data_IF_657677986914
#
_entry.id   IF_657677986914
#
_cell.length_a   1.000
_cell.length_b   1.000
_cell.length_c   1.000
_cell.angle_alpha   90.00
_cell.angle_beta   90.00
_cell.angle_gamma   90.00
#
_symmetry.space_group_name_H-M   'P 1'
#
loop_
_entity.id
_entity.type
_entity.pdbx_description
1 polymer ?
#
# COMPACT_ATOMS: atom_id res chain seq x y z
N UNK A 1 -9.11 0.78 28.80
CA UNK A 1 -9.59 -0.78 28.30
C UNK A 1 -8.55 -1.01 27.24
N UNK A 2 -7.93 -0.49 26.84
CA UNK A 2 -6.08 -0.86 25.74
C UNK A 2 -5.53 -2.22 26.05
N UNK A 3 -5.90 -2.86 27.33
CA UNK A 3 -4.95 -4.10 27.44
C UNK A 3 -5.22 -4.92 26.21
N UNK A 4 -6.40 -5.77 25.78
CA UNK A 4 -6.88 -5.70 24.61
C UNK A 4 -6.36 -5.95 23.27
N UNK A 5 -6.11 -4.57 22.91
CA UNK A 5 -5.88 -3.85 21.71
C UNK A 5 -4.45 -3.86 22.08
N UNK A 6 -3.45 -3.59 22.74
CA UNK A 6 -1.90 -3.62 22.76
C UNK A 6 -1.44 -5.27 22.82
N UNK A 7 -2.50 -6.60 23.12
CA UNK A 7 -2.27 -7.46 23.12
C UNK A 7 -2.24 -8.22 21.38
N UNK A 8 -3.81 -7.30 21.01
CA UNK A 8 -4.27 -7.97 19.76
C UNK A 8 -2.97 -7.09 18.65
N UNK A 9 -2.57 -6.12 19.17
CA UNK A 9 -1.36 -5.25 17.97
C UNK A 9 0.19 -5.97 18.43
N UNK A 10 0.37 -6.84 19.43
CA UNK A 10 1.38 -7.27 19.32
C UNK A 10 0.94 -8.86 18.52
N UNK A 11 -0.23 -9.50 18.65
CA UNK A 11 -0.37 -10.62 17.78
C UNK A 11 -0.10 -10.18 15.92
N UNK A 12 -0.93 -9.21 15.35
CA UNK A 12 -0.37 -8.69 14.38
C UNK A 12 0.30 -8.39 13.67
N UNK A 13 1.72 -8.05 14.90
CA UNK A 13 3.29 -7.48 14.54
C UNK A 13 3.52 -8.88 14.57
N UNK A 14 3.39 -9.98 15.29
CA UNK A 14 4.02 -11.56 15.17
C UNK A 14 3.80 -11.86 13.42
N UNK A 15 2.58 -11.73 13.30
CA UNK A 15 2.51 -12.22 11.57
C UNK A 15 3.05 -11.39 10.73
N UNK A 16 2.88 -10.04 11.07
CA UNK A 16 3.43 -8.81 10.12
C UNK A 16 4.57 -7.84 10.64
N UNK A 17 5.80 -8.52 10.87
CA UNK A 17 6.56 -7.53 11.56
C UNK A 17 7.10 -6.34 11.09
N UNK A 18 6.90 -6.35 9.68
CA UNK A 18 7.09 -5.11 8.73
C UNK A 18 6.83 -4.00 9.43
N UNK A 19 5.20 -4.19 9.74
CA UNK A 19 4.44 -2.85 10.16
C UNK A 19 5.29 -2.44 11.45
N UNK A 20 5.71 -3.06 12.32
CA UNK A 20 6.58 -2.39 13.56
C UNK A 20 7.40 -1.06 13.25
N UNK A 21 7.73 -1.10 11.63
CA UNK A 21 8.62 0.30 11.33
C UNK A 21 7.25 1.43 11.33
N UNK A 22 6.29 1.42 11.38
CA UNK A 22 5.43 2.30 10.84
C UNK A 22 3.71 2.28 11.79
N UNK A 23 3.62 1.29 12.43
CA UNK A 23 2.68 1.45 13.06
C UNK A 23 2.54 2.57 14.30
N UNK A 24 3.30 2.93 14.90
CA UNK A 24 3.78 3.70 15.93
C UNK A 24 4.03 5.20 15.46
N UNK A 25 4.15 5.68 14.24
CA UNK A 25 4.15 6.56 14.11
C UNK A 25 2.91 7.99 14.17
N UNK A 26 1.91 7.25 14.24
CA UNK A 26 0.16 7.33 15.33
C UNK A 26 -0.08 6.88 16.34
N UNK A 27 -0.28 7.46 17.31
CA UNK A 27 -0.62 7.16 18.50
C UNK A 27 -1.72 6.40 18.69
N UNK A 28 -1.69 4.73 19.20
CA UNK A 28 -2.89 4.49 19.30
C UNK A 28 -4.00 5.33 20.37
N UNK A 29 -3.84 5.69 21.04
CA UNK A 29 -4.76 6.77 22.16
C UNK A 29 -5.70 7.94 21.22
N UNK A 30 -4.20 8.46 19.99
CA UNK A 30 -4.57 9.74 19.31
C UNK A 30 -6.09 9.07 18.03
N UNK A 31 -5.63 7.56 18.02
CA UNK A 31 -6.70 7.29 16.99
C UNK A 31 -7.54 6.70 17.46
N UNK A 32 -7.99 5.96 18.60
CA UNK A 32 -8.83 5.79 19.55
C UNK A 32 -9.66 7.24 19.79
N UNK A 33 -9.17 8.31 20.23
CA UNK A 33 -9.92 9.39 20.82
C UNK A 33 -10.84 9.63 19.41
N UNK A 34 -10.09 9.31 17.99
CA UNK A 34 -10.93 10.16 16.86
C UNK A 34 -12.08 9.35 16.94
N UNK A 35 -12.66 8.42 17.25
CA UNK A 35 -13.96 7.61 16.82
C UNK A 35 -14.62 7.43 18.49
N UNK A 36 -14.01 8.36 19.22
CA UNK A 36 -15.40 8.20 20.52
C UNK A 36 -16.61 8.48 20.44
N UNK A 37 -17.30 9.54 19.87
CA UNK A 37 -18.59 10.08 19.21
C UNK A 37 -18.74 9.12 18.42
N UNK A 38 -18.33 7.98 17.92
CA UNK A 38 -19.08 6.84 16.58
C UNK A 38 -19.18 5.79 16.53
N UNK A 39 -18.39 4.84 17.53
CA UNK A 39 -18.18 3.59 18.00
C UNK A 39 -18.18 3.58 19.40
N UNK A 40 -19.18 2.21 19.80
CA UNK A 40 -19.18 1.46 20.91
C UNK A 40 -18.01 1.04 21.34
N UNK A 41 -16.46 0.59 20.62
CA UNK A 41 -15.33 0.11 20.53
C UNK A 41 -14.29 1.36 20.16
N UNK A 42 -13.72 2.26 20.58
CA UNK A 42 -13.12 3.37 19.39
C UNK A 42 -11.75 3.15 19.86
N UNK A 43 -11.52 2.07 20.59
CA UNK A 43 -9.83 1.24 20.96
C UNK A 43 -9.79 0.78 19.77
N UNK A 44 -10.31 -0.55 19.24
CA UNK A 44 -10.95 -1.30 18.28
C UNK A 44 -10.43 -0.59 16.92
N UNK A 45 -11.19 0.26 16.71
CA UNK A 45 -11.56 1.06 15.29
C UNK A 45 -10.26 1.80 15.59
N UNK A 46 -9.77 2.68 16.76
CA UNK A 46 -8.16 3.29 16.49
C UNK A 46 -7.20 2.42 15.75
N UNK A 47 -7.00 1.14 16.61
CA UNK A 47 -5.96 0.10 16.13
C UNK A 47 -5.69 -0.32 14.90
N UNK A 48 -7.28 -0.47 14.03
CA UNK A 48 -7.75 -0.47 12.80
C UNK A 48 -6.85 0.74 11.75
N UNK A 49 -7.61 1.71 12.09
CA UNK A 49 -6.71 3.23 11.66
C UNK A 49 -5.02 3.14 11.53
N UNK A 50 -4.49 2.70 12.58
CA UNK A 50 -3.33 2.56 13.14
C UNK A 50 -2.69 1.44 11.89
N UNK A 51 -3.16 0.05 11.94
CA UNK A 51 -2.76 -0.76 11.12
C UNK A 51 -3.14 -0.48 9.30
N UNK A 52 -3.96 0.07 9.12
CA UNK A 52 -4.64 0.94 7.71
C UNK A 52 -3.53 1.89 7.58
N UNK A 53 -2.87 2.55 7.98
CA UNK A 53 -1.70 3.68 7.98
C UNK A 53 -0.56 2.66 7.72
N UNK A 54 -0.02 1.78 8.37
CA UNK A 54 1.07 0.70 8.20
C UNK A 54 1.19 -0.17 7.09
N UNK A 55 0.44 -0.60 6.93
CA UNK A 55 -0.09 -1.55 5.73
C UNK A 55 0.33 -0.98 4.24
N UNK A 56 -0.56 0.24 4.81
CA UNK A 56 -0.40 1.79 2.88
C UNK A 56 1.25 1.25 2.87
N UNK A 57 2.10 1.90 4.07
CA UNK A 57 3.14 2.19 3.76
C UNK A 57 4.14 1.17 3.70
N UNK A 58 3.58 -0.36 4.21
CA UNK A 58 4.45 -1.57 3.85
C UNK A 58 4.36 -2.27 2.25
N UNK A 59 3.03 -1.84 2.00
CA UNK A 59 2.71 -2.38 0.69
C UNK A 59 3.22 -1.34 -0.27
N UNK A 60 3.50 0.23 -0.29
CA UNK A 60 4.03 1.08 -1.26
C UNK A 60 5.16 0.54 -1.17
N UNK A 61 6.12 0.19 -0.19
CA UNK A 61 7.57 0.31 -0.11
C UNK A 61 7.58 -0.94 -0.92
N UNK A 62 7.24 -2.32 -0.73
CA UNK A 62 7.24 -3.64 -1.26
C UNK A 62 6.91 -3.43 -2.20
N UNK A 63 5.61 -2.63 -2.79
CA UNK A 63 5.43 -2.84 -4.42
C UNK A 63 6.62 -2.38 -5.19
N UNK A 64 7.28 -1.11 -4.70
CA UNK A 64 7.98 -0.62 -5.59
C UNK A 64 9.70 -0.67 -5.88
N UNK A 65 9.74 -1.17 -4.53
CA UNK A 65 11.28 -2.36 -4.23
C UNK A 65 11.02 -3.61 -5.36
N UNK A 66 9.91 -4.22 -5.41
CA UNK A 66 9.64 -5.31 -5.48
C UNK A 66 9.78 -5.38 -7.47
N UNK A 67 9.13 -4.38 -8.06
CA UNK A 67 9.21 -3.68 -9.73
C UNK A 67 10.08 -3.15 -9.82
N UNK A 68 11.11 -2.29 -9.05
CA UNK A 68 12.78 -1.86 -9.32
C UNK A 68 13.56 -3.27 -9.56
N UNK A 69 13.29 -4.36 -8.43
CA UNK A 69 14.49 -5.43 -8.63
C UNK A 69 13.72 -6.84 -9.90
N UNK A 70 12.65 -6.36 -10.15
CA UNK A 70 12.17 -7.68 -10.98
C UNK A 70 12.84 -6.66 -12.62
N UNK A 71 12.41 -5.26 -12.73
CA UNK A 71 13.36 -4.52 -13.78
C UNK A 71 14.63 -4.73 -14.05
N UNK A 72 15.38 -4.68 -12.92
CA UNK A 72 17.00 -5.16 -13.10
C UNK A 72 17.31 -6.56 -13.49
N UNK A 73 16.31 -7.61 -12.34
CA UNK A 73 16.45 -9.17 -12.87
C UNK A 73 16.34 -8.96 -14.69
N UNK A 74 15.63 -8.21 -15.36
CA UNK A 74 15.45 -8.43 -16.87
C UNK A 74 16.22 -7.44 -17.68
N UNK A 75 16.83 -6.71 -17.01
CA UNK A 75 17.91 -6.00 -18.09
C UNK A 75 16.93 -4.87 -18.30
N UNK A 76 16.10 -4.42 -17.90
CA UNK A 76 15.45 -2.96 -18.33
C UNK A 76 16.38 -1.65 -17.57
N UNK A 77 15.87 -0.96 -18.17
CA UNK A 77 16.54 0.37 -17.79
C UNK A 77 16.41 1.03 -16.45
N UNK A 78 16.94 1.26 -15.43
CA UNK A 78 16.25 1.71 -14.63
C UNK A 78 17.73 2.97 -13.79
N UNK A 79 17.28 3.93 -13.31
CA UNK A 79 17.79 5.07 -12.87
C UNK A 79 18.72 4.82 -12.01
N UNK A 80 19.93 5.34 -12.54
CA UNK A 80 21.37 4.78 -11.21
C UNK A 80 21.18 5.11 -9.93
N UNK A 81 20.79 6.35 -9.67
CA UNK A 81 20.93 7.15 -8.50
C UNK A 81 19.12 6.65 -7.59
N UNK A 82 18.53 5.47 -8.22
CA UNK A 82 17.33 5.36 -8.16
C UNK A 82 17.31 5.32 -6.27
N UNK A 83 18.11 4.37 -5.68
CA UNK A 83 18.18 4.31 -3.89
C UNK A 83 17.94 5.65 -3.41
N UNK A 84 18.73 6.82 -3.46
CA UNK A 84 18.68 7.73 -2.97
C UNK A 84 17.63 8.27 -3.36
N UNK A 85 16.67 8.35 -4.75
CA UNK A 85 15.75 8.72 -5.10
C UNK A 85 14.40 8.83 -4.02
N UNK A 86 14.64 6.93 -4.19
CA UNK A 86 13.18 6.21 -3.59
C UNK A 86 14.03 6.35 -1.46
N UNK A 87 14.41 6.92 -1.25
CA UNK A 87 14.75 7.52 0.20
C UNK A 87 14.04 8.50 0.42
N UNK A 88 14.11 9.21 -0.32
CA UNK A 88 13.74 10.66 -0.30
C UNK A 88 12.28 10.77 -0.82
N UNK A 89 11.98 10.38 -1.87
CA UNK A 89 10.32 10.07 -2.01
C UNK A 89 9.49 8.97 -0.96
N UNK A 90 10.32 8.32 -0.28
CA UNK A 90 9.27 7.73 0.55
C UNK A 90 9.21 8.13 2.04
N UNK A 91 10.79 9.15 2.36
CA UNK A 91 10.43 10.15 3.55
C UNK A 91 9.07 11.11 3.22
N UNK A 92 9.32 11.71 2.45
CA UNK A 92 8.04 12.76 1.81
C UNK A 92 6.34 11.81 1.87
N UNK A 93 6.60 11.16 1.38
CA UNK A 93 5.18 9.87 0.94
C UNK A 93 4.78 9.40 2.76
N UNK A 94 6.12 8.87 3.67
CA UNK A 94 5.10 8.58 4.74
C UNK A 94 5.04 10.24 5.70
N UNK A 95 5.70 10.71 5.22
CA UNK A 95 5.08 11.91 5.49
C UNK A 95 3.79 12.90 5.31
N UNK A 96 3.65 12.76 4.20
CA UNK A 96 2.37 12.92 3.35
C UNK A 96 1.34 12.16 3.94
N UNK A 97 1.35 10.55 4.31
CA UNK A 97 0.12 9.48 4.47
C UNK A 97 -0.09 9.85 5.72
N UNK A 98 1.05 10.03 6.55
CA UNK A 98 1.11 10.49 8.35
C UNK A 98 -0.34 11.65 8.21
N UNK A 99 0.21 12.99 7.91
CA UNK A 99 -0.90 14.37 7.63
C UNK A 99 -2.03 14.17 6.61
N UNK A 100 -2.23 13.10 5.95
CA UNK A 100 -3.63 12.43 5.59
C UNK A 100 -4.50 12.05 6.67
N UNK A 101 -3.86 11.43 7.28
CA UNK A 101 -4.64 10.40 8.32
C UNK A 101 -4.83 11.05 9.54
N UNK A 102 -3.90 12.25 9.57
CA UNK A 102 -4.69 12.94 11.01
C UNK A 102 -5.04 13.96 10.36
N UNK A 103 -5.38 14.75 9.33
CA UNK A 103 -6.23 15.30 9.01
C UNK A 103 -7.82 14.29 8.99
N UNK A 104 -7.71 13.53 8.23
CA UNK A 104 -8.99 12.35 8.41
C UNK A 104 -9.26 11.91 9.79
N UNK A 105 -8.89 11.80 10.88
CA UNK A 105 -8.80 11.33 12.07
C UNK A 105 -9.63 12.81 13.09
N UNK A 106 -8.81 13.81 12.68
CA UNK A 106 -9.41 15.19 13.01
C UNK A 106 -10.85 15.57 12.82
N UNK A 107 -11.40 15.53 11.49
CA UNK A 107 -12.45 15.18 11.49
C UNK A 107 -13.59 14.13 11.57
N UNK A 108 -13.36 12.99 11.46
CA UNK A 108 -14.23 11.84 12.78
C UNK A 108 -14.14 12.12 13.91
N UNK A 109 -13.31 12.85 14.51
CA UNK A 109 -13.17 13.13 16.11
C UNK A 109 -14.70 13.55 16.37
N UNK A 110 -14.83 15.08 15.30
CA UNK A 110 -15.96 15.86 15.13
C UNK A 110 -17.34 15.25 14.54
N UNK A 111 -17.24 14.10 13.99
CA UNK A 111 -19.16 13.69 13.78
C UNK A 111 -19.24 12.38 15.10
N UNK A 112 -20.37 12.55 15.06
CA UNK A 112 -20.52 11.81 15.72
C UNK A 112 -21.97 11.03 15.68
N UNK A 113 -22.14 10.03 16.06
CA UNK A 113 -23.71 8.79 16.08
C UNK A 113 -24.56 8.88 17.19
N UNK A 114 -26.02 9.27 16.72
CA UNK A 114 -27.19 9.39 17.75
C UNK A 114 -27.07 8.18 18.37
N UNK A 115 -27.11 6.85 18.33
CA UNK A 115 -26.93 5.92 18.93
C UNK A 115 -26.06 5.53 20.14
N UNK A 116 -24.79 6.25 19.79
CA UNK A 116 -23.54 6.43 21.02
C UNK A 116 -23.65 8.35 21.67
N UNK A 117 -24.01 9.20 21.31
CA UNK A 117 -24.24 10.47 21.87
C UNK A 117 -25.93 10.51 22.24
N UNK A 118 -27.12 10.19 22.07
CA UNK A 118 -28.02 10.06 21.96
C UNK A 118 -29.05 10.79 20.88
N UNK A 119 -29.91 10.60 21.07
CA UNK A 119 -31.25 11.17 19.67
C UNK A 119 -31.50 12.44 19.58
N UNK A 120 -31.71 13.20 21.25
CA UNK A 120 -32.17 14.50 21.67
C UNK A 120 -31.68 15.33 20.64
N UNK A 121 -32.46 16.13 20.14
CA UNK A 121 -32.08 17.29 18.98
C UNK A 121 -30.50 16.66 18.24
N UNK A 122 -30.44 15.29 17.62
CA UNK A 122 -29.01 15.34 17.08
C UNK A 122 -28.96 15.97 16.12
N UNK A 123 -28.36 16.43 15.35
CA UNK A 123 -28.11 17.57 14.23
C UNK A 123 -27.84 16.90 12.92
N UNK A 124 -28.44 15.87 12.41
CA UNK A 124 -27.96 15.22 11.20
C UNK A 124 -27.36 15.48 10.62
N UNK A 125 -28.56 16.61 9.62
CA UNK A 125 -27.95 17.46 8.85
C UNK A 125 -26.39 17.76 8.44
N UNK A 126 -25.91 18.73 9.26
CA UNK A 126 -24.28 18.63 9.85
C UNK A 126 -23.73 17.90 10.05
N UNK A 127 -24.09 16.81 10.94
CA UNK A 127 -23.60 15.14 10.63
C UNK A 127 -23.22 14.46 9.70
N UNK A 128 -24.28 14.54 8.92
CA UNK A 128 -24.20 14.05 7.63
C UNK A 128 -23.31 14.67 6.70
N UNK A 129 -22.77 15.73 6.79
CA UNK A 129 -22.20 16.71 5.96
C UNK A 129 -20.51 16.96 6.34
N UNK A 130 -20.15 16.83 7.31
CA UNK A 130 -19.12 16.11 8.23
C UNK A 130 -18.64 14.33 7.96
N UNK A 131 -19.56 13.80 7.81
CA UNK A 131 -19.52 12.43 7.58
C UNK A 131 -18.81 12.54 5.93
N UNK A 132 -19.66 13.13 4.86
CA UNK A 132 -18.85 13.01 3.67
C UNK A 132 -17.47 14.19 3.55
N UNK A 133 -17.27 15.03 4.47
CA UNK A 133 -15.64 15.42 4.04
C UNK A 133 -14.61 14.63 4.84
N UNK A 134 -15.68 13.16 5.86
CA UNK A 134 -14.47 11.95 6.62
C UNK A 134 -14.13 11.44 5.10
N UNK A 135 -15.30 11.08 4.46
CA UNK A 135 -15.17 10.00 3.38
C UNK A 135 -14.25 10.54 2.12
N UNK A 136 -14.89 11.45 2.26
CA UNK A 136 -13.79 12.16 0.78
C UNK A 136 -12.08 12.73 0.77
N UNK A 137 -11.92 12.85 2.59
CA UNK A 137 -10.46 12.59 2.98
C UNK A 137 -10.03 11.22 2.88
N UNK A 138 -10.75 10.14 3.47
CA UNK A 138 -10.20 8.64 3.34
C UNK A 138 -10.08 8.55 1.42
N UNK A 139 -10.70 8.80 1.07
CA UNK A 139 -10.72 8.66 -0.65
C UNK A 139 -9.24 9.35 -1.44
N UNK A 140 -9.08 10.29 -1.26
CA UNK A 140 -7.84 11.03 -1.30
C UNK A 140 -6.53 10.31 -0.57
N UNK A 141 -7.00 9.63 0.74
CA UNK A 141 -5.39 9.08 1.11
C UNK A 141 -5.64 7.95 -0.07
N UNK A 142 -6.58 6.98 -0.19
CA UNK A 142 -6.70 5.53 -1.17
C UNK A 142 -5.96 6.04 -2.89
N UNK A 143 -6.61 7.17 -3.29
CA UNK A 143 -6.17 7.92 -4.31
C UNK A 143 -4.79 8.19 -4.32
N UNK A 144 -4.07 8.97 -3.28
CA UNK A 144 -2.88 9.24 -3.23
C UNK A 144 -1.66 8.14 -2.80
N UNK A 145 -1.99 6.82 -2.37
CA UNK A 145 -1.71 5.61 -2.12
C UNK A 145 -1.56 5.04 -2.88
N UNK A 146 -2.07 4.99 -4.22
CA UNK A 146 -2.45 4.53 -5.44
C UNK A 146 -1.29 5.08 -6.46
N UNK A 147 -1.43 6.19 -6.90
CA UNK A 147 -1.09 7.47 -7.86
C UNK A 147 0.38 7.87 -7.72
N UNK A 148 0.87 7.62 -6.68
CA UNK A 148 2.19 8.05 -5.62
C UNK A 148 3.72 7.23 -6.41
N UNK A 149 3.31 6.25 -6.10
CA UNK A 149 4.22 4.97 -6.01
C UNK A 149 4.48 4.82 -7.66
N UNK A 150 3.01 5.03 -8.60
CA UNK A 150 3.02 5.08 -9.77
C UNK A 150 3.86 5.93 -10.31
N UNK A 151 3.64 7.62 -10.05
CA UNK A 151 4.40 8.62 -10.67
C UNK A 151 6.08 8.66 -10.43
N UNK A 152 6.65 7.76 -9.00
CA UNK A 152 7.89 7.70 -8.62
C UNK A 152 8.17 6.52 -9.87
N UNK A 153 7.66 5.76 -9.85
CA UNK A 153 8.18 4.31 -10.96
C UNK A 153 8.39 4.84 -12.28
N UNK A 154 7.16 5.83 -12.76
CA UNK A 154 7.16 5.95 -14.29
C UNK A 154 9.05 7.11 -14.59
N UNK A 155 9.63 7.66 -13.24
CA UNK A 155 10.30 7.93 -13.15
C UNK A 155 11.80 7.18 -13.25
N UNK A 156 11.83 6.28 -12.38
CA UNK A 156 12.94 5.27 -11.86
C UNK A 156 13.11 4.05 -13.04
N UNK A 157 12.22 3.70 -13.62
CA UNK A 157 11.93 2.60 -14.49
C UNK A 157 10.74 3.30 -15.40
N UNK A 158 11.42 4.05 -16.56
CA UNK A 158 10.25 4.85 -17.70
C UNK A 158 9.92 3.94 -18.60
N UNK A 159 10.52 2.41 -18.97
CA UNK A 159 9.48 1.37 -19.48
C UNK A 159 9.48 0.27 -18.81
N UNK A 160 9.13 0.39 -17.43
CA UNK A 160 8.39 -0.33 -17.20
C UNK A 160 9.16 -1.35 -16.50
N UNK A 161 8.83 -2.60 -16.04
CA UNK A 161 9.64 -3.48 -15.41
C UNK A 161 9.77 -4.96 -15.74
N UNK A 162 9.67 -4.62 -17.07
CA UNK A 162 10.07 -5.81 -18.25
C UNK A 162 9.37 -6.58 -18.50
N UNK A 163 8.19 -6.92 -17.89
CA UNK A 163 6.97 -7.49 -17.89
C UNK A 163 6.10 -7.31 -19.58
N UNK A 164 5.94 -6.22 -19.59
CA UNK A 164 5.85 -5.89 -21.20
C UNK A 164 7.04 -5.21 -21.77
N UNK A 165 7.56 -5.68 -22.87
CA UNK A 165 8.66 -5.20 -23.41
C UNK A 165 8.16 -4.07 -24.56
N UNK A 166 8.14 -2.73 -24.40
CA UNK A 166 8.19 -1.55 -25.34
C UNK A 166 8.58 -1.18 -26.63
N UNK A 167 7.94 -1.23 -27.43
CA UNK A 167 8.83 -1.32 -28.57
C UNK A 167 9.75 0.37 -28.60
N UNK A 168 9.39 1.43 -27.93
CA UNK A 168 10.14 2.34 -27.68
C UNK A 168 11.32 2.36 -27.00
N UNK A 169 11.88 0.89 -26.03
CA UNK A 169 12.69 0.97 -25.08
C UNK A 169 14.17 1.33 -25.73
N UNK A 170 15.07 1.75 -25.39
CA UNK A 170 16.12 1.53 -26.42
C UNK A 170 16.80 0.30 -26.30
N UNK A 171 16.73 -0.66 -25.46
CA UNK A 171 17.46 -1.58 -25.01
C UNK A 171 15.87 -3.00 -25.80
N UNK A 172 14.95 -2.64 -26.27
CA UNK A 172 13.96 -3.80 -26.61
C UNK A 172 14.15 -4.55 -27.25
N UNK A 173 15.34 -4.73 -28.68
CA UNK A 173 15.51 -5.79 -29.37
C UNK A 173 16.50 -6.54 -28.66
N UNK A 174 17.40 -6.22 -27.58
CA UNK A 174 17.79 -7.31 -27.03
C UNK A 174 17.52 -8.09 -25.97
N UNK A 175 16.45 -7.32 -25.08
CA UNK A 175 15.68 -7.90 -24.52
C UNK A 175 14.27 -8.93 -24.59
N UNK A 176 13.80 -8.70 -26.02
CA UNK A 176 13.15 -9.70 -27.51
C UNK A 176 14.28 -10.86 -27.32
N UNK A 177 15.11 -10.72 -27.90
CA UNK A 177 16.56 -11.64 -28.08
C UNK A 177 16.39 -12.48 -26.61
N UNK A 178 16.47 -12.20 -25.87
CA UNK A 178 16.62 -12.77 -24.66
C UNK A 178 15.79 -13.54 -24.32
N UNK A 179 14.19 -13.17 -24.43
CA UNK A 179 13.10 -13.78 -24.25
C UNK A 179 12.59 -14.92 -25.31
N UNK A 180 13.04 -14.58 -26.76
CA UNK A 180 12.80 -15.49 -27.54
C UNK A 180 13.84 -16.57 -27.59
N UNK A 181 15.19 -16.79 -27.14
CA UNK A 181 15.30 -17.75 -26.53
C UNK A 181 15.56 -18.51 -25.59
N UNK A 182 15.06 -18.01 -24.10
CA UNK A 182 13.93 -18.54 -23.21
C UNK A 182 12.70 -19.61 -23.55
N UNK A 183 12.02 -18.80 -24.39
CA UNK A 183 10.78 -19.43 -24.82
C UNK A 183 10.97 -20.73 -25.94
N UNK A 184 12.67 -20.68 -26.68
CA UNK A 184 13.13 -21.96 -27.03
C UNK A 184 13.23 -22.76 -26.20
N UNK A 185 14.15 -22.42 -25.52
CA UNK A 185 14.31 -23.70 -24.06
C UNK A 185 13.40 -24.28 -23.08
N UNK A 186 12.29 -23.17 -23.38
CA UNK A 186 11.11 -23.49 -22.12
C UNK A 186 9.97 -24.72 -23.25
N UNK A 187 10.24 -24.62 -24.73
CA UNK A 187 9.82 -25.29 -25.65
C UNK A 187 9.93 -26.53 -25.90
N UNK A 188 11.54 -26.40 -25.94
CA UNK A 188 12.43 -27.91 -26.25
C UNK A 188 12.01 -29.05 -24.90
N UNK A 189 12.38 -28.34 -23.39
CA UNK A 189 12.01 -28.95 -22.21
C UNK A 189 10.55 -29.97 -22.27
N UNK A 190 9.92 -28.48 -22.81
CA UNK A 190 8.09 -29.19 -22.80
C UNK A 190 7.87 -30.44 -23.79
N UNK A 191 8.87 -30.41 -25.35
CA UNK A 191 8.67 -31.31 -26.35
C UNK A 191 9.30 -33.15 -25.26
N UNK A 192 10.68 -32.49 -25.02
CA UNK A 192 10.70 -33.58 -24.10
C UNK A 192 10.19 -34.16 -23.08
N UNK A 193 9.44 -33.41 -22.48
CA UNK A 193 8.47 -34.13 -21.27
C UNK A 193 7.32 -34.81 -22.02
N UNK A 194 6.72 -34.41 -23.06
CA UNK A 194 5.70 -35.13 -23.67
C UNK A 194 6.36 -36.11 -24.25
N UNK A 195 7.78 -36.22 -24.86
CA UNK A 195 8.28 -37.91 -25.17
C UNK A 195 8.41 -38.70 -24.12
N UNK A 196 8.76 -38.65 -22.63
CA UNK A 196 8.91 -39.35 -21.89
C UNK A 196 7.53 -39.77 -21.04
N UNK A 197 6.22 -39.31 -21.47
CA UNK A 197 4.88 -38.88 -20.57
C UNK A 197 4.42 -40.65 -22.03
N UNK A 198 5.04 -40.21 -23.30
CA UNK A 198 4.18 -40.82 -24.53
C UNK A 198 4.85 -42.33 -24.40
N UNK A 199 5.88 -42.31 -23.87
CA UNK A 199 6.92 -43.71 -23.60
C UNK A 199 6.17 -44.77 -21.85
N UNK A 200 5.83 -44.08 -21.04
CA UNK A 200 5.36 -44.50 -19.88
C UNK A 200 3.62 -44.92 -20.09
N UNK A 201 2.78 -43.96 -20.93
CA UNK A 201 1.86 -44.55 -21.06
C UNK A 201 1.60 -45.89 -22.51
#
# INVERSE_FOLDING_TARGET
>A
MFNSEIIRKVEILKTNPALAEFIDDISLEKTANAFNNLSFDPESRGLWCQLDYAWRLCDQKNLILKRIETAQQRGEIVAEDWELQFDNWFKSFRNRMKTSFESYMSTMSSCANPVITGSANFPVERMRRKGRIAEDKYTQIDEYARKAPERFLRRIIPFGDGTNILSNAPNAFELLITEIAQLENSHTKMVGANKIIRKTL
#
